data_IF_041244890823
#
_entry.id   IF_041244890823
#
_cell.length_a   1.000
_cell.length_b   1.000
_cell.length_c   1.000
_cell.angle_alpha   90.00
_cell.angle_beta   90.00
_cell.angle_gamma   90.00
#
_symmetry.space_group_name_H-M   'P 1'
#
loop_
_entity.id
_entity.type
_entity.pdbx_description
1 polymer ?
#
# COMPACT_ATOMS: atom_id res chain seq x y z
N UNK A 1 15.75 21.34 23.15
CA UNK A 1 15.64 19.40 23.36
C UNK A 1 14.37 19.26 23.30
N UNK A 2 13.76 19.93 24.15
CA UNK A 2 11.86 18.85 23.79
C UNK A 2 11.22 19.21 22.22
N UNK A 3 12.10 20.18 21.34
CA UNK A 3 11.53 20.14 20.02
C UNK A 3 11.88 18.91 19.20
N UNK A 4 13.50 18.21 19.89
CA UNK A 4 13.54 17.12 18.65
C UNK A 4 13.24 15.82 19.60
N UNK A 5 12.49 15.87 20.70
CA UNK A 5 11.84 14.72 21.14
C UNK A 5 10.28 14.44 20.41
N UNK A 6 10.08 15.28 20.67
CA UNK A 6 8.57 15.46 19.68
C UNK A 6 8.52 15.03 17.83
N UNK A 7 9.91 15.42 17.66
CA UNK A 7 9.97 14.73 16.22
C UNK A 7 10.41 13.60 16.14
N UNK A 8 10.98 12.91 17.28
CA UNK A 8 11.80 11.50 17.21
C UNK A 8 10.43 10.81 17.57
N UNK A 9 9.42 11.15 18.56
CA UNK A 9 8.69 10.45 18.86
C UNK A 9 7.52 10.40 17.67
N UNK A 10 7.19 11.27 16.99
CA UNK A 10 6.55 10.77 15.59
C UNK A 10 6.99 9.72 14.87
N UNK A 11 8.30 10.03 14.51
CA UNK A 11 9.15 8.96 13.99
C UNK A 11 8.82 7.64 14.25
N UNK A 12 8.95 7.37 15.75
CA UNK A 12 8.71 6.17 15.88
C UNK A 12 7.21 5.70 15.92
N UNK A 13 6.25 6.22 15.98
CA UNK A 13 5.26 5.95 15.29
C UNK A 13 4.71 5.89 14.59
N UNK A 14 5.11 6.59 13.33
CA UNK A 14 5.36 6.12 11.89
C UNK A 14 5.59 5.15 11.67
N UNK A 15 7.13 4.88 11.88
CA UNK A 15 8.10 3.41 12.08
C UNK A 15 7.32 2.11 12.26
N UNK A 16 6.50 2.35 13.30
CA UNK A 16 5.48 1.24 13.89
C UNK A 16 4.49 0.97 12.87
N UNK A 17 3.76 1.42 11.53
CA UNK A 17 2.68 1.29 10.88
C UNK A 17 3.67 1.05 9.55
N UNK A 18 4.74 1.05 9.10
CA UNK A 18 5.70 0.34 8.08
C UNK A 18 5.17 -0.97 7.55
N UNK A 19 5.58 -1.53 8.67
CA UNK A 19 5.07 -3.31 7.78
C UNK A 19 3.55 -3.56 7.88
N UNK A 20 2.58 -2.38 8.57
CA UNK A 20 1.47 -2.73 7.99
C UNK A 20 1.20 -1.83 6.46
N UNK A 21 2.25 -1.15 6.10
CA UNK A 21 2.25 -0.58 4.89
C UNK A 21 2.58 -1.07 3.69
N UNK A 22 3.54 -2.19 4.08
CA UNK A 22 4.74 -2.79 3.43
C UNK A 22 3.48 -4.11 3.43
N UNK A 23 2.96 -4.91 4.11
CA UNK A 23 2.85 -6.57 3.93
C UNK A 23 1.27 -5.83 3.59
N UNK A 24 0.48 -4.51 3.66
CA UNK A 24 -0.64 -4.42 2.63
C UNK A 24 -0.66 -4.50 1.31
N UNK A 25 0.34 -3.78 0.84
CA UNK A 25 0.76 -3.79 -0.82
C UNK A 25 1.05 -4.95 -1.15
N UNK A 26 2.01 -5.22 -0.39
CA UNK A 26 2.84 -6.95 -0.79
C UNK A 26 1.73 -8.28 -0.67
N UNK A 27 0.46 -8.40 -0.11
CA UNK A 27 -0.45 -9.13 -0.55
C UNK A 27 -1.31 -8.66 -1.27
N UNK A 28 -1.77 -7.75 -1.47
CA UNK A 28 -2.77 -7.38 -2.75
C UNK A 28 -1.87 -7.70 -3.60
N UNK A 29 -0.70 -7.14 -3.91
CA UNK A 29 -0.14 -6.95 -5.02
C UNK A 29 -0.16 -8.65 -5.31
N UNK A 30 0.44 -10.04 -4.30
CA UNK A 30 0.78 -11.24 -4.36
C UNK A 30 -0.83 -11.94 -5.19
N UNK A 31 -1.64 -11.52 -4.20
CA UNK A 31 -3.28 -11.96 -4.44
C UNK A 31 -3.26 -11.46 -6.27
N UNK A 32 -3.65 -10.26 -6.31
CA UNK A 32 -3.20 -10.19 -8.28
C UNK A 32 -2.62 -10.65 -8.91
N UNK A 33 -1.39 -10.63 -8.83
CA UNK A 33 -0.58 -11.85 -9.37
C UNK A 33 -1.30 -12.86 -9.70
N UNK A 34 -1.54 -13.42 -8.54
CA UNK A 34 -1.46 -14.92 -8.63
C UNK A 34 -3.11 -14.94 -9.19
N UNK A 35 -4.14 -14.06 -8.97
CA UNK A 35 -5.60 -14.05 -10.15
C UNK A 35 -5.11 -14.40 -11.55
N UNK A 36 -4.64 -13.36 -11.69
CA UNK A 36 -3.97 -12.84 -12.89
C UNK A 36 -3.09 -14.09 -13.84
N UNK A 37 -2.18 -14.34 -13.51
CA UNK A 37 -1.65 -15.58 -13.92
C UNK A 37 -2.52 -16.92 -14.04
N UNK A 38 -3.28 -17.39 -12.97
CA UNK A 38 -4.33 -18.57 -13.22
C UNK A 38 -5.28 -17.99 -14.18
N UNK A 39 -5.39 -16.81 -14.51
CA UNK A 39 -6.76 -16.42 -15.38
C UNK A 39 -6.07 -17.13 -17.04
N UNK A 40 -4.59 -16.23 -17.18
CA UNK A 40 -4.01 -16.55 -17.73
C UNK A 40 -3.64 -18.15 -18.26
N UNK A 41 -3.29 -18.82 -17.37
CA UNK A 41 -2.86 -20.41 -17.56
C UNK A 41 -4.64 -21.14 -17.94
N UNK A 42 -5.93 -20.44 -17.36
CA UNK A 42 -6.99 -21.04 -18.01
C UNK A 42 -7.55 -20.45 -19.62
N UNK A 43 -6.21 -19.95 -20.00
CA UNK A 43 -6.98 -18.80 -21.22
C UNK A 43 -7.76 -18.11 -20.72
N UNK A 44 -8.43 -17.27 -20.03
CA UNK A 44 -9.29 -16.68 -19.65
C UNK A 44 -8.93 -15.04 -19.62
N UNK A 45 -7.79 -14.42 -19.66
CA UNK A 45 -7.18 -13.27 -19.63
C UNK A 45 -5.89 -13.26 -20.92
N UNK A 46 -5.89 -12.87 -21.53
CA UNK A 46 -5.14 -12.51 -22.29
C UNK A 46 -4.39 -11.44 -22.68
N UNK A 47 -3.00 -11.03 -22.76
CA UNK A 47 -2.32 -9.37 -23.18
C UNK A 47 -3.17 -9.06 -23.73
N UNK A 48 -3.93 -8.74 -24.64
CA UNK A 48 -5.01 -7.69 -24.60
C UNK A 48 -6.15 -7.41 -24.05
N UNK A 49 -6.20 -7.94 -23.18
CA UNK A 49 -7.32 -7.59 -21.79
C UNK A 49 -6.67 -6.57 -21.02
N UNK A 50 -5.23 -5.83 -21.17
CA UNK A 50 -4.51 -5.03 -20.25
C UNK A 50 -5.44 -4.16 -19.87
N UNK A 51 -6.14 -3.67 -20.43
CA UNK A 51 -7.31 -2.31 -20.05
C UNK A 51 -8.17 -3.06 -18.88
N UNK A 52 -8.45 -4.04 -19.52
CA UNK A 52 -10.35 -4.33 -18.77
C UNK A 52 -9.75 -4.28 -17.40
N UNK A 53 -8.55 -5.64 -17.36
CA UNK A 53 -7.94 -5.98 -15.98
C UNK A 53 -7.71 -4.84 -15.09
N UNK A 54 -7.13 -3.50 -16.23
CA UNK A 54 -6.49 -2.39 -14.98
C UNK A 54 -8.11 -1.89 -14.62
N UNK A 55 -8.70 -1.35 -15.28
CA UNK A 55 -9.74 -1.26 -14.78
C UNK A 55 -10.36 -1.83 -13.43
N UNK A 56 -10.62 -2.97 -13.76
CA UNK A 56 -11.38 -3.73 -12.76
C UNK A 56 -10.50 -3.39 -11.26
N UNK A 57 -9.05 -3.90 -11.52
CA UNK A 57 -7.77 -3.78 -10.48
C UNK A 57 -7.60 -2.45 -9.96
N UNK A 58 -7.96 -1.38 -10.65
CA UNK A 58 -8.02 0.47 -9.98
C UNK A 58 -9.66 0.21 -9.27
N UNK A 59 -10.32 -0.14 -9.65
CA UNK A 59 -12.18 -0.12 -8.62
C UNK A 59 -11.79 -1.13 -7.22
N UNK A 60 -10.97 -2.66 -7.60
CA UNK A 60 -10.71 -3.42 -6.39
C UNK A 60 -9.71 -2.62 -5.35
N UNK A 61 -9.16 -1.92 -5.86
CA UNK A 61 -7.63 -1.27 -5.32
C UNK A 61 -7.94 0.01 -4.23
N UNK A 62 -9.21 0.28 -5.22
CA UNK A 62 -9.40 2.07 -4.37
C UNK A 62 -10.48 1.22 -3.10
N UNK A 63 -11.19 0.55 -3.37
CA UNK A 63 -12.28 -0.53 -2.48
C UNK A 63 -11.14 -0.86 -0.94
N UNK A 64 -10.31 -2.10 -1.67
CA UNK A 64 -9.61 -2.78 -0.65
C UNK A 64 -8.61 -1.70 0.17
N UNK A 65 -8.48 -0.66 -0.76
CA UNK A 65 -7.75 0.32 0.37
C UNK A 65 -8.48 1.74 0.84
N UNK A 66 -9.51 1.97 0.89
CA UNK A 66 -10.70 3.03 1.39
C UNK A 66 -10.75 1.76 2.73
N UNK A 67 -11.18 0.21 2.33
CA UNK A 67 -11.78 -0.24 3.71
C UNK A 67 -10.71 0.07 4.79
N UNK A 68 -9.09 -0.71 4.08
CA UNK A 68 -8.38 -0.64 5.23
C UNK A 68 -7.61 1.12 5.73
N UNK A 69 -7.98 2.08 4.98
CA UNK A 69 -8.36 3.60 5.53
C UNK A 69 -9.02 3.90 6.52
N UNK A 70 -10.43 3.40 6.71
CA UNK A 70 -11.08 3.57 7.89
C UNK A 70 -10.78 2.36 8.61
N UNK A 71 -10.43 1.58 8.17
CA UNK A 71 -9.92 0.77 9.64
C UNK A 71 -8.47 0.55 10.34
N UNK A 72 -7.40 1.32 9.56
CA UNK A 72 -6.46 1.93 10.42
C UNK A 72 -6.96 3.21 11.30
N UNK A 73 -7.75 3.57 11.02
CA UNK A 73 -8.03 5.25 11.43
C UNK A 73 -8.74 4.95 12.44
N UNK A 74 -9.80 3.79 12.31
CA UNK A 74 -10.87 3.47 14.02
C UNK A 74 -9.65 3.09 15.04
N UNK A 75 -8.78 1.75 14.17
CA UNK A 75 -7.72 1.05 15.02
C UNK A 75 -6.89 2.52 15.89
N UNK A 76 -6.53 3.73 15.28
CA UNK A 76 -5.27 4.70 15.69
C UNK A 76 -6.66 5.75 16.69
N UNK A 77 -8.04 5.72 16.31
CA UNK A 77 -8.74 6.65 17.50
C UNK A 77 -8.83 5.86 18.39
N UNK A 78 -9.22 4.93 18.45
CA UNK A 78 -9.44 3.10 19.66
C UNK A 78 -8.56 3.57 20.35
N UNK A 79 -7.28 3.57 19.87
CA UNK A 79 -5.54 3.96 20.56
C UNK A 79 -6.07 5.18 21.77
N UNK A 80 -5.94 6.14 20.84
CA UNK A 80 -6.27 7.45 21.70
C UNK A 80 -7.19 7.78 22.95
N UNK A 81 -8.15 6.58 22.74
CA UNK A 81 -9.68 6.54 23.78
C UNK A 81 -9.16 5.95 24.90
N UNK A 82 -8.21 4.62 24.57
CA UNK A 82 -7.59 3.71 25.53
C UNK A 82 -6.66 3.80 26.27
N UNK A 83 -5.93 4.62 25.56
CA UNK A 83 -4.40 5.07 26.32
C UNK A 83 -4.04 6.82 26.14
N UNK A 84 -4.86 7.97 26.81
CA UNK A 84 -4.88 8.44 26.70
C UNK A 84 -3.72 9.37 26.75
N UNK A 85 -2.81 10.02 25.57
CA UNK A 85 -1.63 10.41 25.56
C UNK A 85 -0.51 9.50 24.64
N UNK A 86 -1.33 8.91 23.88
CA UNK A 86 -0.73 8.11 22.82
C UNK A 86 0.01 8.83 21.73
N UNK A 87 -1.07 10.17 21.20
CA UNK A 87 0.08 10.99 20.66
C UNK A 87 -0.79 12.43 19.96
N UNK A 88 -0.29 14.12 20.69
CA UNK A 88 -0.93 14.58 20.50
C UNK A 88 -1.76 15.10 18.67
N UNK A 89 -1.17 14.27 17.98
CA UNK A 89 -1.29 14.81 16.82
C UNK A 89 -1.97 13.28 15.59
N UNK A 90 -3.36 12.59 16.75
CA UNK A 90 -3.24 10.85 16.63
C UNK A 90 -4.58 11.12 15.11
N UNK A 91 -5.14 12.21 14.91
CA UNK A 91 -5.44 12.31 13.70
C UNK A 91 -4.66 12.45 12.00
N UNK A 92 -4.14 13.05 12.12
CA UNK A 92 -2.85 13.58 10.87
C UNK A 92 -2.65 11.96 11.09
N UNK A 93 -1.90 11.64 11.63
CA UNK A 93 -1.30 10.01 11.76
C UNK A 93 -1.91 9.39 11.30
N UNK A 94 -3.28 8.95 11.45
CA UNK A 94 -4.52 8.64 11.24
C UNK A 94 -4.73 8.81 9.38
N UNK A 95 -5.12 10.23 9.34
CA UNK A 95 -4.67 10.24 7.67
C UNK A 95 -3.24 10.11 6.84
N UNK A 96 -2.35 9.89 7.59
CA UNK A 96 -0.84 9.54 6.95
C UNK A 96 -1.51 8.10 6.94
N UNK A 97 -1.94 7.44 7.56
CA UNK A 97 -1.56 5.95 7.43
C UNK A 97 -2.50 5.59 6.67
N UNK A 98 -3.77 6.09 6.80
CA UNK A 98 -4.91 5.57 5.89
C UNK A 98 -4.77 5.74 4.45
N UNK A 99 -4.66 7.43 4.16
CA UNK A 99 -4.39 7.71 2.43
C UNK A 99 -3.46 6.64 2.44
N UNK A 100 -2.55 6.61 2.70
CA UNK A 100 -1.18 5.71 2.23
C UNK A 100 -1.88 4.32 2.00
N UNK A 101 -2.30 3.87 3.27
CA UNK A 101 -2.89 2.19 2.37
C UNK A 101 -3.59 2.41 1.57
N UNK A 102 -4.59 3.60 1.06
CA UNK A 102 -5.38 3.80 -0.21
C UNK A 102 -4.26 3.54 -1.36
N UNK A 103 -3.26 4.40 -1.52
CA UNK A 103 -2.36 4.70 -2.30
C UNK A 103 -1.33 3.22 -2.68
N UNK A 104 -0.87 2.60 -1.27
CA UNK A 104 0.19 1.52 -1.24
C UNK A 104 -0.88 0.40 -2.04
N UNK A 105 -2.10 0.08 -1.56
CA UNK A 105 -2.56 -1.10 -1.86
C UNK A 105 -3.34 -0.77 -3.41
N UNK A 106 -3.45 -0.04 -4.26
CA UNK A 106 -4.10 0.79 -5.63
C UNK A 106 -2.35 0.37 -6.02
N UNK A 107 -1.35 0.78 -5.54
CA UNK A 107 -0.28 0.21 -6.23
C UNK A 107 -0.21 -1.41 -6.48
N UNK A 108 0.19 -2.03 -5.15
CA UNK A 108 0.11 -3.31 -5.04
C UNK A 108 -0.98 -4.10 -6.23
N UNK A 109 -1.78 -3.73 -6.10
CA UNK A 109 -2.79 -4.77 -7.08
C UNK A 109 -2.84 -4.60 -8.40
N UNK A 110 -2.06 -3.07 -9.05
CA UNK A 110 -2.09 -2.58 -10.46
C UNK A 110 -0.75 -3.33 -10.78
N UNK A 111 0.54 -3.49 -9.69
CA UNK A 111 1.63 -3.75 -10.04
C UNK A 111 1.62 -5.28 -10.28
N UNK A 112 1.13 -6.12 -9.41
CA UNK A 112 0.52 -7.67 -9.40
C UNK A 112 -0.26 -8.09 -10.57
N UNK A 113 -1.19 -7.42 -11.23
CA UNK A 113 -1.86 -7.30 -12.38
C UNK A 113 -1.39 -6.56 -13.34
N UNK A 114 -0.46 -6.30 -13.52
CA UNK A 114 0.04 -5.67 -15.15
C UNK A 114 1.17 -6.36 -15.34
N UNK A 115 2.19 -6.62 -14.13
CA UNK A 115 3.51 -7.39 -14.79
C UNK A 115 3.29 -8.84 -14.61
N UNK A 116 2.66 -9.75 -14.64
CA UNK A 116 2.52 -10.86 -15.53
C UNK A 116 2.47 -10.86 -16.95
N UNK A 117 1.49 -9.67 -17.12
CA UNK A 117 0.55 -9.66 -18.58
C UNK A 117 2.02 -8.66 -19.39
N UNK A 118 3.11 -7.91 -18.82
CA UNK A 118 4.01 -7.29 -19.45
C UNK A 118 5.13 -8.45 -19.56
N UNK A 119 5.47 -9.51 -18.60
CA UNK A 119 6.32 -10.65 -18.77
C UNK A 119 6.07 -11.33 -19.86
N UNK A 120 4.66 -11.66 -19.64
CA UNK A 120 4.08 -12.20 -20.95
C UNK A 120 4.59 -12.39 -22.26
N UNK A 121 3.80 -10.36 -22.29
CA UNK A 121 4.81 -9.59 -23.89
C UNK A 121 6.08 -9.58 -24.38
N UNK A 122 7.08 -9.67 -23.25
CA UNK A 122 8.42 -9.85 -23.64
C UNK A 122 8.61 -11.69 -24.03
N UNK A 123 7.92 -12.20 -23.53
CA UNK A 123 8.25 -13.88 -23.40
C UNK A 123 8.68 -14.59 -22.25
N UNK A 124 8.61 -14.20 -21.33
CA UNK A 124 9.13 -14.09 -20.25
C UNK A 124 8.04 -15.31 -19.62
N UNK A 125 8.41 -16.05 -18.63
CA UNK A 125 7.32 -16.82 -17.99
C UNK A 125 6.99 -15.71 -16.62
N UNK A 126 5.38 -15.59 -16.05
CA UNK A 126 4.92 -14.46 -15.11
C UNK A 126 4.74 -15.71 -14.17
N UNK A 127 4.79 -16.88 -13.86
CA UNK A 127 4.75 -17.75 -12.85
C UNK A 127 6.42 -17.65 -12.18
N UNK A 128 6.96 -17.53 -12.68
CA UNK A 128 8.65 -17.80 -12.06
C UNK A 128 9.11 -16.44 -11.38
N UNK A 129 8.64 -15.40 -12.44
CA UNK A 129 9.08 -13.89 -11.89
C UNK A 129 8.31 -12.85 -11.44
N UNK A 130 6.69 -13.52 -11.49
CA UNK A 130 6.20 -11.82 -10.86
C UNK A 130 6.08 -11.69 -9.45
N UNK A 131 6.01 -12.57 -8.78
CA UNK A 131 5.82 -12.60 -7.45
C UNK A 131 7.26 -11.99 -6.47
N UNK A 132 8.28 -12.22 -6.50
CA UNK A 132 9.33 -11.48 -6.51
C UNK A 132 9.50 -10.10 -6.71
N UNK A 133 9.50 -10.23 -7.97
CA UNK A 133 9.33 -8.08 -8.57
C UNK A 133 8.27 -8.02 -8.13
N UNK A 134 7.08 -8.25 -7.91
CA UNK A 134 6.00 -7.45 -7.03
C UNK A 134 6.31 -6.82 -6.01
N UNK A 135 6.72 -7.73 -5.01
CA UNK A 135 7.08 -7.80 -3.59
C UNK A 135 8.49 -6.46 -3.86
N UNK A 136 9.33 -6.89 -4.47
CA UNK A 136 10.06 -5.80 -4.53
C UNK A 136 10.06 -4.24 -4.51
N UNK A 137 9.27 -4.05 -5.83
CA UNK A 137 8.47 -3.05 -6.49
C UNK A 137 7.70 -2.12 -5.39
N UNK A 138 6.77 -2.78 -4.44
CA UNK A 138 5.77 -2.65 -3.55
C UNK A 138 6.46 -2.36 -2.67
N UNK A 139 7.26 -2.70 -1.96
CA UNK A 139 8.33 -2.24 -0.58
C UNK A 139 9.09 -1.14 -1.19
N UNK A 140 9.46 -0.52 -1.89
CA UNK A 140 10.23 0.44 -2.19
C UNK A 140 9.50 1.66 -2.64
N UNK A 141 8.51 1.05 -3.26
CA UNK A 141 7.54 2.26 -3.50
C UNK A 141 6.28 2.26 -2.58
N UNK A 142 5.90 1.65 -1.97
CA UNK A 142 4.62 1.96 -0.95
C UNK A 142 5.93 2.38 0.18
N UNK A 143 6.94 2.94 0.47
CA UNK A 143 7.43 3.45 1.45
C UNK A 143 7.51 4.66 1.07
N UNK A 144 7.92 5.09 -0.35
CA UNK A 144 7.89 6.09 -0.59
C UNK A 144 6.58 6.69 -0.72
N UNK A 145 5.83 6.45 -1.09
CA UNK A 145 4.06 6.45 -1.50
C UNK A 145 3.84 7.17 0.56
N UNK A 146 3.93 6.13 1.23
CA UNK A 146 3.56 6.27 2.51
C UNK A 146 4.93 8.21 3.05
N UNK A 147 5.82 8.32 2.65
CA UNK A 147 6.68 9.48 3.74
C UNK A 147 6.06 10.43 2.73
N UNK A 148 5.72 10.26 1.49
CA UNK A 148 5.08 11.24 0.45
C UNK A 148 3.86 12.02 1.20
N UNK A 149 2.97 11.43 1.63
CA UNK A 149 1.64 11.67 2.43
C UNK A 149 2.28 11.63 4.14
N UNK A 150 3.25 11.48 4.61
CA UNK A 150 3.46 11.72 5.81
C UNK A 150 4.33 13.02 5.58
N UNK A 151 4.92 13.61 4.54
CA UNK A 151 5.05 15.25 4.45
C UNK A 151 3.95 15.69 4.32
N UNK A 152 3.25 15.15 3.33
CA UNK A 152 1.85 16.44 2.91
C UNK A 152 0.86 16.45 3.96
N UNK A 153 0.70 15.81 5.36
CA UNK A 153 0.08 15.71 6.02
C UNK A 153 0.89 16.14 7.64
N UNK A 154 1.96 15.78 7.74
CA UNK A 154 2.37 15.95 8.70
C UNK A 154 3.90 17.59 8.53
N UNK A 155 3.98 18.25 7.11
CA UNK A 155 4.22 19.45 7.57
C UNK A 155 4.39 20.37 8.23
N UNK A 156 5.61 21.34 9.22
CA UNK A 156 5.17 21.65 10.10
C UNK A 156 5.26 20.73 11.10
N UNK A 157 4.75 19.67 11.36
CA UNK A 157 5.10 19.07 12.71
C UNK A 157 7.17 18.61 12.33
N UNK A 158 6.93 17.65 11.32
CA UNK A 158 8.22 17.08 11.65
C UNK A 158 9.36 17.91 10.54
N UNK A 159 8.88 19.08 10.20
CA UNK A 159 9.89 20.06 9.20
C UNK A 159 9.32 21.15 10.01
#
# INVERSE_FOLDING_TARGET
MSNFENQIAQVVILATFIPLIISSGGNSGSQAATLIIQAMALGEVTVRDWWNVMRREIFSGILLGCTLCLLSFAVIASWQLFWPGFTDHYIRIGLVVGCSLIGVVLWGTLMGSMLPLLLKKVGADPAVSSTPFVATLVDVTGLIIYFSFAILFLSGILL
#
